data_IF_087495357446
#
_entry.id   IF_087495357446
#
_cell.length_a   1.000
_cell.length_b   1.000
_cell.length_c   1.000
_cell.angle_alpha   90.00
_cell.angle_beta   90.00
_cell.angle_gamma   90.00
#
_symmetry.space_group_name_H-M   'P 1'
#
loop_
_entity.id
_entity.type
_entity.pdbx_description
1 polymer ?
#
# COMPACT_ATOMS: atom_id res chain seq x y z
N UNK A 1 -2.50 -2.69 -6.71
CA UNK A 1 -3.01 -2.57 -8.02
C UNK A 1 -2.46 -1.06 -8.14
N UNK A 2 -2.70 -0.30 -6.91
CA UNK A 2 -2.02 1.12 -7.05
C UNK A 2 -0.77 1.31 -7.38
N UNK A 3 0.37 0.31 -7.22
CA UNK A 3 1.74 0.47 -7.61
C UNK A 3 2.25 -0.19 -8.64
N UNK A 4 1.23 -0.81 -9.66
CA UNK A 4 1.43 -0.99 -11.02
C UNK A 4 1.00 0.26 -11.43
N UNK A 5 -0.08 0.71 -11.00
CA UNK A 5 -0.15 2.00 -11.91
C UNK A 5 0.88 3.45 -11.76
N UNK A 6 1.37 3.45 -10.32
CA UNK A 6 2.76 4.05 -10.70
C UNK A 6 3.71 3.51 -12.01
N UNK A 7 4.12 2.03 -11.59
CA UNK A 7 4.91 1.99 -12.83
C UNK A 7 4.95 1.99 -14.02
N UNK A 8 3.45 1.94 -14.53
CA UNK A 8 3.01 1.97 -16.08
C UNK A 8 2.70 3.21 -16.15
N UNK A 9 2.50 4.41 -15.79
CA UNK A 9 2.28 5.65 -15.67
C UNK A 9 2.87 6.19 -16.70
N UNK A 10 4.03 6.05 -16.99
CA UNK A 10 5.42 6.98 -18.02
C UNK A 10 4.52 6.13 -19.61
N UNK A 11 4.38 5.09 -19.49
CA UNK A 11 3.67 4.42 -20.63
C UNK A 11 2.35 4.97 -20.68
N UNK A 12 1.48 4.45 -19.92
CA UNK A 12 -0.03 4.61 -19.86
C UNK A 12 -0.43 6.48 -20.65
N UNK A 13 0.64 7.68 -19.82
CA UNK A 13 0.81 8.54 -20.37
C UNK A 13 0.84 9.04 -21.84
N UNK A 14 1.78 8.16 -22.68
CA UNK A 14 2.23 8.34 -24.13
C UNK A 14 0.96 7.27 -24.89
N UNK A 15 0.28 6.81 -24.27
CA UNK A 15 -0.90 6.12 -24.70
C UNK A 15 -1.85 6.70 -24.81
N UNK A 16 -2.34 7.67 -24.09
CA UNK A 16 -2.85 8.55 -23.62
C UNK A 16 -4.75 8.18 -22.87
N UNK A 17 -3.79 7.17 -22.17
CA UNK A 17 -4.40 6.18 -21.23
C UNK A 17 -5.15 7.25 -19.88
N UNK A 18 -6.19 7.00 -19.42
CA UNK A 18 -6.74 7.99 -18.33
C UNK A 18 -6.83 7.17 -17.13
N UNK A 19 -5.55 6.97 -16.36
CA UNK A 19 -5.43 5.78 -15.70
C UNK A 19 -5.43 7.40 -14.02
N UNK A 20 -5.39 6.77 -13.07
CA UNK A 20 -5.26 7.91 -11.53
C UNK A 20 -3.96 8.32 -11.85
N UNK A 21 -2.92 7.51 -12.11
CA UNK A 21 -1.63 7.78 -11.84
C UNK A 21 -1.37 8.92 -12.65
N UNK A 22 -1.98 8.76 -14.07
CA UNK A 22 -1.56 9.83 -14.86
C UNK A 22 -2.15 10.99 -14.69
N UNK A 23 -3.96 11.31 -14.12
CA UNK A 23 -4.33 11.95 -13.84
C UNK A 23 -3.42 12.81 -12.35
N UNK A 24 -3.23 12.19 -11.65
CA UNK A 24 -2.66 12.78 -10.25
C UNK A 24 -1.55 12.83 -10.39
N UNK A 25 -0.34 12.66 -11.32
CA UNK A 25 0.79 13.12 -11.82
C UNK A 25 1.73 11.96 -10.92
N UNK A 26 2.87 11.52 -10.58
CA UNK A 26 3.44 10.72 -10.45
C UNK A 26 3.74 11.15 -8.63
N UNK A 27 3.95 12.05 -8.05
CA UNK A 27 4.42 12.28 -6.45
C UNK A 27 2.98 11.70 -5.80
N UNK A 28 2.05 12.77 -6.54
CA UNK A 28 0.68 12.68 -5.69
C UNK A 28 0.27 11.05 -6.01
N UNK A 29 0.36 10.45 -6.99
CA UNK A 29 0.03 8.15 -7.06
C UNK A 29 0.59 7.98 -5.81
N UNK A 30 2.15 8.21 -5.83
CA UNK A 30 3.12 7.85 -4.63
C UNK A 30 2.56 8.07 -2.88
N UNK A 31 2.18 9.52 -3.13
CA UNK A 31 1.22 9.83 -1.59
C UNK A 31 -0.12 8.69 -1.34
N UNK A 32 -0.58 8.75 -2.50
CA UNK A 32 -1.89 8.04 -2.71
C UNK A 32 -1.91 6.74 -2.29
N UNK A 33 -0.82 6.21 -3.10
CA UNK A 33 -0.35 4.32 -2.49
C UNK A 33 0.16 4.28 -1.03
N UNK A 34 0.75 5.22 -0.62
CA UNK A 34 1.36 5.28 1.10
C UNK A 34 0.10 5.73 1.61
N UNK A 35 -0.60 6.03 1.59
CA UNK A 35 -1.90 6.66 2.34
C UNK A 35 -3.06 5.48 2.60
N UNK A 36 -2.83 5.05 1.11
CA UNK A 36 -4.07 3.75 1.45
C UNK A 36 -3.80 2.78 1.86
N UNK A 37 -2.01 2.38 2.19
CA UNK A 37 -1.53 1.41 2.93
C UNK A 37 -2.03 1.84 4.41
N UNK A 38 -1.45 3.46 4.75
CA UNK A 38 -1.73 3.46 6.42
C UNK A 38 -3.28 3.17 6.56
N UNK A 39 -4.35 3.71 5.26
CA UNK A 39 -5.98 3.91 6.25
C UNK A 39 -5.94 2.39 6.47
N UNK A 40 -5.35 1.75 6.02
CA UNK A 40 -5.85 -0.01 6.39
C UNK A 40 -5.86 -0.37 8.06
N UNK A 41 -4.96 0.17 8.88
CA UNK A 41 -4.80 0.32 9.85
C UNK A 41 -5.44 0.91 10.97
N UNK A 42 -6.56 1.91 10.31
CA UNK A 42 -7.16 2.59 10.86
C UNK A 42 -8.20 1.83 11.08
N UNK A 43 -9.10 0.83 10.15
CA UNK A 43 -9.89 -0.23 10.31
C UNK A 43 -10.24 -1.01 11.52
N UNK A 44 -9.40 -1.39 11.85
CA UNK A 44 -9.15 -2.37 12.83
C UNK A 44 -9.57 -1.72 14.61
N UNK A 45 -9.37 -0.89 14.63
CA UNK A 45 -9.40 0.26 15.60
C UNK A 45 -10.96 0.41 15.94
N UNK A 46 -11.55 0.23 14.86
CA UNK A 46 -13.07 0.91 14.67
C UNK A 46 -13.69 -0.31 15.50
N UNK A 47 -12.84 -1.75 15.61
CA UNK A 47 -13.65 -3.19 16.62
C UNK A 47 -13.71 -2.80 17.95
N UNK A 48 -12.95 -1.46 18.76
CA UNK A 48 -13.18 -1.73 20.20
C UNK A 48 -12.60 -2.78 20.38
N UNK A 49 -11.71 -3.39 20.11
CA UNK A 49 -11.02 -4.88 20.61
C UNK A 49 -9.88 -4.14 20.70
N UNK A 50 -9.11 -4.84 22.20
CA UNK A 50 -7.72 -4.69 22.37
C UNK A 50 -6.75 -5.61 21.52
N UNK A 51 -7.41 -6.66 21.10
CA UNK A 51 -6.84 -7.42 20.27
C UNK A 51 -6.59 -7.07 18.62
N UNK A 52 -7.65 -5.50 18.26
CA UNK A 52 -7.04 -5.23 16.98
C UNK A 52 -5.58 -4.42 16.92
N UNK A 53 -5.10 -4.20 18.15
CA UNK A 53 -3.42 -3.80 18.09
C UNK A 53 -2.52 -4.66 17.25
N UNK A 54 -3.01 -5.68 17.23
CA UNK A 54 -2.48 -6.89 16.75
C UNK A 54 -1.52 -6.54 14.96
N UNK A 55 -2.57 -5.57 14.87
CA UNK A 55 -2.46 -5.37 13.21
C UNK A 55 -1.85 -4.17 13.01
N UNK A 56 -1.41 -3.45 14.37
CA UNK A 56 -0.07 -2.68 14.12
C UNK A 56 0.98 -3.07 14.22
N UNK A 57 1.83 -4.73 14.41
CA UNK A 57 2.73 -5.25 13.93
C UNK A 57 3.37 -5.34 12.91
N UNK A 58 1.79 -5.02 11.45
CA UNK A 58 2.23 -4.80 10.05
C UNK A 58 3.11 -3.11 9.98
N UNK A 59 2.69 -2.33 11.25
CA UNK A 59 2.80 -1.16 10.77
C UNK A 59 4.10 -0.89 9.48
N UNK A 60 5.43 -1.44 10.54
CA UNK A 60 6.56 -1.02 10.40
C UNK A 60 7.14 -1.24 9.02
N UNK A 61 6.31 -2.68 8.74
CA UNK A 61 6.53 -2.89 7.26
C UNK A 61 5.32 -1.93 6.59
N UNK A 62 4.60 -1.78 6.68
CA UNK A 62 3.95 -0.68 5.49
C UNK A 62 4.60 0.79 5.55
N UNK A 63 5.14 1.40 6.38
CA UNK A 63 6.21 2.51 6.61
C UNK A 63 7.25 2.48 5.87
N UNK A 64 8.01 1.13 5.74
CA UNK A 64 9.22 0.66 5.26
C UNK A 64 9.14 0.94 3.78
N UNK A 65 7.86 0.25 3.08
CA UNK A 65 7.54 0.39 1.66
C UNK A 65 6.76 1.48 1.24
N UNK A 66 6.30 2.30 2.08
CA UNK A 66 5.79 3.20 1.37
C UNK A 66 6.62 4.51 1.87
N UNK A 67 7.74 4.35 2.72
CA UNK A 67 9.42 5.15 2.05
C UNK A 67 10.01 4.74 1.26
N UNK A 68 9.87 3.53 0.65
CA UNK A 68 10.62 3.21 -0.94
C UNK A 68 9.89 3.41 -1.79
N UNK A 69 8.64 3.53 -2.00
CA UNK A 69 7.71 4.21 -3.17
C UNK A 69 7.79 5.91 -3.11
N UNK A 70 7.90 6.53 -2.21
CA UNK A 70 8.08 7.93 -1.65
C UNK A 70 9.64 8.55 -2.20
N UNK A 71 10.49 7.24 -2.34
CA UNK A 71 11.77 8.19 -2.67
C UNK A 71 12.19 8.05 -4.09
N UNK A 72 11.30 7.71 -5.09
CA UNK A 72 11.34 7.79 -6.54
C UNK A 72 11.93 6.54 -6.96
N UNK A 73 11.80 5.44 -6.54
CA UNK A 73 11.99 4.25 -7.11
C UNK A 73 10.99 3.93 -8.75
N UNK A 74 11.84 3.79 -9.79
CA UNK A 74 10.81 3.82 -10.55
C UNK A 74 11.29 2.39 -11.65
N UNK A 75 10.54 2.25 -12.72
CA UNK A 75 10.53 1.19 -13.98
C UNK A 75 10.43 -0.31 -12.95
N UNK A 76 11.97 -0.92 -13.89
CA UNK A 76 11.65 -2.43 -13.23
C UNK A 76 11.91 -2.89 -11.45
N UNK A 77 12.35 -1.59 -11.08
CA UNK A 77 13.04 -1.96 -9.49
C UNK A 77 11.62 -1.77 -8.52
N UNK A 78 10.33 -1.02 -9.25
CA UNK A 78 9.04 -1.47 -8.92
C UNK A 78 8.33 -2.86 -8.56
N UNK A 79 9.05 -3.85 -9.23
CA UNK A 79 8.66 -5.07 -9.96
C UNK A 79 8.73 -5.90 -7.86
N UNK A 80 9.74 -5.40 -7.93
CA UNK A 80 9.88 -6.04 -6.07
C UNK A 80 9.02 -5.71 -4.65
N UNK A 81 8.63 -4.34 -5.02
CA UNK A 81 7.73 -3.70 -4.71
C UNK A 81 6.04 -4.12 -4.65
N UNK A 82 6.01 -4.37 -5.88
CA UNK A 82 4.54 -4.84 -5.90
C UNK A 82 4.30 -6.48 -5.39
N UNK A 83 5.49 -7.62 -5.45
CA UNK A 83 5.88 -8.79 -4.07
C UNK A 83 5.92 -8.47 -2.89
N UNK A 84 6.45 -7.30 -2.35
CA UNK A 84 5.97 -6.95 -0.90
C UNK A 84 5.11 -6.54 -0.53
N UNK A 85 4.34 -5.69 -1.61
CA UNK A 85 3.03 -4.97 -1.13
C UNK A 85 2.12 -6.32 -1.09
N UNK A 86 2.39 -7.40 -1.72
CA UNK A 86 1.39 -8.40 -1.88
C UNK A 86 1.45 -8.92 -0.51
N UNK A 87 3.13 -9.34 -0.20
CA UNK A 87 3.08 -10.40 0.79
C UNK A 87 2.39 -9.35 2.58
N UNK A 88 2.99 -7.87 2.24
CA UNK A 88 2.21 -7.07 3.51
C UNK A 88 1.06 -7.24 3.54
N UNK A 89 -0.13 -7.42 2.65
CA UNK A 89 -1.36 -7.52 2.59
C UNK A 89 -1.61 -9.28 3.12
N UNK A 90 -1.19 -10.03 2.88
CA UNK A 90 -1.68 -11.59 3.33
C UNK A 90 -0.82 -11.22 4.30
N UNK A 91 0.16 -10.85 5.04
CA UNK A 91 0.10 -10.72 6.94
C UNK A 91 -0.15 -9.40 7.59
N UNK A 92 -0.85 -9.08 6.98
CA UNK A 92 -1.97 -7.82 7.63
C UNK A 92 -3.31 -8.64 7.82
N UNK A 93 -3.60 -9.06 6.58
CA UNK A 93 -4.71 -10.19 6.76
C UNK A 93 -4.96 -11.23 7.80
N UNK A 94 -3.46 -11.95 7.65
CA UNK A 94 -3.38 -12.90 8.62
C UNK A 94 -3.72 -12.18 10.66
N UNK A 95 -2.77 -10.97 10.24
CA UNK A 95 -3.19 -10.36 11.86
C UNK A 95 -4.44 -9.47 12.13
N UNK A 96 -5.69 -9.40 11.02
CA UNK A 96 -6.49 -8.87 11.40
C UNK A 96 -7.68 -10.55 11.07
N UNK A 97 -7.25 -11.51 10.96
CA UNK A 97 -8.15 -12.52 11.16
C UNK A 97 -8.21 -12.72 12.78
N UNK A 98 -6.50 -13.38 12.70
CA UNK A 98 -6.35 -13.69 14.25
C UNK A 98 -7.01 -12.67 15.45
N UNK A 99 -6.83 -11.49 14.77
CA UNK A 99 -7.24 -10.55 15.91
C UNK A 99 -8.99 -10.34 16.20
N UNK A 100 -9.67 -10.62 14.64
CA UNK A 100 -10.64 -10.97 15.16
C UNK A 100 -11.46 -11.81 15.98
N UNK A 101 -10.62 -13.21 15.90
CA UNK A 101 -10.53 -14.56 16.57
C UNK A 101 -10.44 -14.58 17.79
N UNK A 102 -9.77 -13.01 18.26
CA UNK A 102 -9.08 -13.46 19.80
C UNK A 102 -10.27 -12.41 20.61
N UNK A 103 -10.73 -11.44 19.63
CA UNK A 103 -11.94 -10.30 20.09
C UNK A 103 -13.18 -11.32 21.07
#
# INVERSE_FOLDING_TARGET
>A
MAANNIRDRAKDETVGKHTLAVRLGDRRSRILFFTLLLSAHVAPLLTLSPWSLLTLLALRATIGLGRLVLSGISGKALIPVLAKTGQLQLAFSALLATSLWLS
#
